data_IF_369575493629
#
_entry.id   IF_369575493629
#
_cell.length_a   1.000
_cell.length_b   1.000
_cell.length_c   1.000
_cell.angle_alpha   90.00
_cell.angle_beta   90.00
_cell.angle_gamma   90.00
#
_symmetry.space_group_name_H-M   'P 1'
#
loop_
_entity.id
_entity.type
_entity.pdbx_description
1 polymer ?
#
# COMPACT_ATOMS: atom_id res chain seq x y z
N UNK A 1 -2.65 14.97 9.69
CA UNK A 1 -2.40 14.95 11.23
C UNK A 1 -2.62 13.82 11.62
N UNK A 2 -3.79 13.09 11.17
CA UNK A 2 -3.52 11.29 11.76
C UNK A 2 -2.74 10.41 11.71
N UNK A 3 -2.02 10.43 10.95
CA UNK A 3 -1.29 9.68 10.56
C UNK A 3 0.49 9.98 11.44
N UNK A 4 0.23 11.41 11.89
CA UNK A 4 1.14 11.44 12.62
C UNK A 4 0.47 10.92 14.04
N UNK A 5 -0.43 11.06 15.02
CA UNK A 5 -1.42 10.75 15.75
C UNK A 5 -1.07 9.20 16.31
N UNK A 6 -1.82 8.73 15.32
CA UNK A 6 -2.23 7.19 14.98
C UNK A 6 -1.17 6.64 13.59
N UNK A 7 0.03 6.33 13.88
CA UNK A 7 1.12 5.73 12.57
C UNK A 7 0.68 3.97 12.43
N UNK A 8 0.02 4.03 11.12
CA UNK A 8 -0.29 2.94 10.10
C UNK A 8 1.07 1.77 10.40
N UNK A 9 1.25 0.89 10.65
CA UNK A 9 2.47 -0.05 10.62
C UNK A 9 2.31 -0.74 8.94
N UNK A 10 1.48 -0.69 8.06
CA UNK A 10 1.40 -1.38 6.79
C UNK A 10 1.77 -0.26 5.85
N UNK A 11 2.34 -0.93 4.98
CA UNK A 11 3.24 0.12 3.42
C UNK A 11 2.00 1.04 3.04
N UNK A 12 0.82 0.45 2.83
CA UNK A 12 -0.49 1.00 1.89
C UNK A 12 -0.74 2.41 2.30
N UNK A 13 -0.19 2.39 3.80
CA UNK A 13 -0.89 3.96 4.64
C UNK A 13 0.35 4.75 4.46
N UNK A 14 1.76 4.70 4.00
CA UNK A 14 2.29 5.67 3.31
C UNK A 14 1.61 7.11 2.52
N UNK A 15 2.41 8.16 2.68
CA UNK A 15 1.51 8.93 1.68
C UNK A 15 1.93 9.41 0.24
N UNK A 16 2.80 8.72 0.26
CA UNK A 16 3.74 7.90 -1.05
C UNK A 16 2.48 6.89 -1.64
N UNK A 17 1.91 6.20 -1.17
CA UNK A 17 1.42 4.93 -1.47
C UNK A 17 0.11 5.53 -1.87
N UNK A 18 -0.48 6.03 -0.85
CA UNK A 18 -1.99 6.92 -1.15
C UNK A 18 -2.20 7.90 -2.29
N UNK A 19 -1.03 8.63 -2.55
CA UNK A 19 -0.84 9.50 -3.18
C UNK A 19 -0.80 8.95 -4.95
N UNK A 20 -0.18 8.06 -4.93
CA UNK A 20 0.58 7.05 -5.96
C UNK A 20 -0.46 6.79 -6.94
N UNK A 21 -1.41 5.53 -5.92
CA UNK A 21 -2.24 4.88 -6.08
C UNK A 21 -3.99 5.55 -6.26
N UNK A 22 -4.04 7.22 -6.20
CA UNK A 22 -5.31 7.54 -6.04
C UNK A 22 -6.01 7.86 -7.33
N UNK A 23 -5.93 7.12 -8.06
CA UNK A 23 -6.35 7.38 -8.99
C UNK A 23 -6.49 6.00 -9.71
N UNK A 24 -5.86 4.88 -9.36
CA UNK A 24 -6.29 3.78 -9.35
C UNK A 24 -7.43 3.52 -8.22
N UNK A 25 -7.41 4.18 -7.15
CA UNK A 25 -8.50 3.35 -6.44
C UNK A 25 -9.47 4.59 -6.64
N UNK A 26 -9.70 5.97 -7.08
CA UNK A 26 -10.52 6.86 -6.77
C UNK A 26 -10.55 7.12 -5.33
N UNK A 27 -9.94 7.42 -4.43
CA UNK A 27 -9.72 7.11 -3.15
C UNK A 27 -10.50 8.74 -2.60
N UNK A 28 -11.77 8.72 -1.75
CA UNK A 28 -12.40 9.90 -1.34
C UNK A 28 -12.06 9.53 0.49
N UNK A 29 -12.14 10.59 0.74
CA UNK A 29 -11.90 10.59 2.42
C UNK A 29 -12.79 11.76 2.91
N UNK A 30 -12.95 11.35 4.53
CA UNK A 30 -13.71 12.18 5.30
C UNK A 30 -13.44 11.75 6.66
N UNK A 31 -13.49 13.13 7.80
CA UNK A 31 -13.26 12.84 9.15
C UNK A 31 -14.74 12.80 9.84
N UNK A 32 -14.74 11.53 10.88
CA UNK A 32 -15.73 11.12 11.52
C UNK A 32 -15.22 10.47 12.31
N UNK A 33 -15.56 11.13 13.86
CA UNK A 33 -15.36 10.71 15.15
C UNK A 33 -14.09 10.72 15.53
N UNK A 34 -13.52 11.63 15.05
CA UNK A 34 -11.72 11.98 15.00
C UNK A 34 -11.23 10.30 14.57
N UNK A 35 -11.56 10.26 13.49
CA UNK A 35 -10.93 9.13 12.48
C UNK A 35 -11.09 10.07 11.22
N UNK A 36 -10.02 9.37 10.40
CA UNK A 36 -9.87 9.44 9.15
C UNK A 36 -10.30 8.10 8.20
N UNK A 37 -11.36 8.57 7.79
CA UNK A 37 -11.86 6.96 6.81
C UNK A 37 -11.41 7.54 4.55
N UNK A 38 -11.30 6.54 4.77
CA UNK A 38 -10.66 6.37 2.83
C UNK A 38 -11.38 5.53 2.27
N UNK A 39 -11.86 6.05 1.64
CA UNK A 39 -13.19 4.68 1.01
C UNK A 39 -12.95 4.91 -0.58
N UNK A 40 -13.73 4.01 -1.26
CA UNK A 40 -13.79 4.69 -2.94
C UNK A 40 -15.34 3.80 -2.78
N UNK A 41 -15.97 4.27 -4.07
CA UNK A 41 -17.19 3.65 -4.77
C UNK A 41 -17.22 2.94 -5.85
N UNK A 42 -16.06 3.38 -6.40
CA UNK A 42 -15.98 3.02 -8.10
C UNK A 42 -14.98 1.60 -8.00
N UNK A 43 -13.82 1.52 -6.82
CA UNK A 43 -13.21 0.07 -7.07
C UNK A 43 -13.31 -0.59 -6.91
N UNK A 44 -14.47 -1.29 -6.50
CA UNK A 44 -15.11 -2.79 -6.80
C UNK A 44 -15.86 -2.59 -7.81
N UNK A 45 -16.66 -1.94 -8.09
CA UNK A 45 -16.80 -1.66 -9.77
C UNK A 45 -16.29 -1.79 -10.80
N UNK A 46 -15.23 -1.21 -10.73
CA UNK A 46 -14.25 -1.00 -12.00
C UNK A 46 -13.44 -2.42 -11.97
N UNK A 47 -12.03 -2.54 -10.74
CA UNK A 47 -11.35 -2.66 -10.74
C UNK A 47 -10.65 -4.23 -10.05
N UNK A 48 -11.97 -4.77 -9.32
CA UNK A 48 -12.65 -5.70 -8.23
C UNK A 48 -13.45 -6.55 -7.86
N UNK A 49 -13.96 -7.57 -8.28
CA UNK A 49 -14.78 -7.95 -7.71
C UNK A 49 -15.62 -7.84 -6.39
N UNK A 50 -16.75 -7.79 -5.39
CA UNK A 50 -16.65 -7.85 -4.33
C UNK A 50 -16.34 -9.55 -4.11
N UNK A 51 -16.41 -9.58 -2.51
CA UNK A 51 -16.18 -11.14 -2.00
C UNK A 51 -17.60 -11.76 -2.08
N UNK A 52 -17.83 -12.99 -2.35
CA UNK A 52 -18.86 -13.54 -2.14
C UNK A 52 -20.41 -12.95 -2.67
N UNK A 53 -20.18 -12.07 -3.61
CA UNK A 53 -21.05 -11.58 -4.31
C UNK A 53 -21.05 -10.92 -5.69
N UNK A 54 -22.21 -11.26 -6.58
CA UNK A 54 -21.76 -10.65 -8.17
C UNK A 54 -22.50 -9.30 -8.27
N UNK A 55 -22.61 -8.80 -7.10
CA UNK A 55 -22.85 -7.29 -6.85
C UNK A 55 -22.44 -6.62 -6.91
N UNK A 56 -22.05 -5.50 -7.88
CA UNK A 56 -20.87 -4.54 -7.96
C UNK A 56 -21.16 -3.53 -7.17
N UNK A 57 -22.55 -3.15 -6.24
CA UNK A 57 -22.87 -1.97 -5.32
C UNK A 57 -22.55 -2.30 -4.11
N UNK A 58 -20.97 -2.33 -4.19
CA UNK A 58 -20.28 -1.96 -2.46
C UNK A 58 -19.43 -1.24 -2.61
N UNK A 59 -19.50 -0.77 -1.37
CA UNK A 59 -18.22 0.82 -1.14
C UNK A 59 -16.71 -0.38 -0.53
N UNK A 60 -15.67 0.18 -1.20
CA UNK A 60 -14.44 -0.32 -0.67
C UNK A 60 -13.94 0.76 0.74
N UNK A 61 -13.60 -0.06 1.61
CA UNK A 61 -12.96 1.51 2.83
C UNK A 61 -11.25 0.12 2.92
N UNK A 62 -10.90 1.25 3.22
CA UNK A 62 -9.31 0.90 4.00
C UNK A 62 -9.88 1.30 5.62
N UNK A 63 -9.16 0.10 6.44
CA UNK A 63 -9.40 0.54 8.08
C UNK A 63 -9.37 2.31 8.57
N UNK A 64 -10.24 2.15 9.20
CA UNK A 64 -10.18 4.04 9.73
C UNK A 64 -8.51 4.19 10.94
N UNK A 65 -8.29 5.53 10.55
CA UNK A 65 -7.48 5.90 11.03
C UNK A 65 -7.33 6.52 12.32
N UNK A 66 -7.23 6.61 13.34
CA UNK A 66 -8.16 7.21 14.75
C UNK A 66 -7.96 6.24 15.63
N UNK A 67 -8.04 6.97 17.00
CA UNK A 67 -8.23 5.84 18.70
C UNK A 67 -9.73 4.81 18.53
N UNK A 68 -9.26 3.92 18.36
CA UNK A 68 -10.26 2.77 18.81
C UNK A 68 -10.77 2.44 17.34
N UNK A 69 -10.07 1.86 16.33
CA UNK A 69 -10.59 2.52 14.99
C UNK A 69 -11.78 0.51 14.47
N UNK A 70 -11.56 -0.02 15.89
CA UNK A 70 -12.27 -1.29 15.49
C UNK A 70 -14.10 -1.09 15.96
N UNK A 71 -14.42 0.35 16.72
CA UNK A 71 -16.02 0.40 17.22
C UNK A 71 -16.37 1.20 15.93
N UNK A 72 -15.65 1.75 15.08
CA UNK A 72 -15.40 2.22 14.02
C UNK A 72 -15.76 1.64 13.14
N UNK A 73 -15.06 0.47 12.57
CA UNK A 73 -15.40 -0.36 11.51
C UNK A 73 -17.17 -1.47 11.85
N UNK A 74 -16.93 -1.41 13.33
CA UNK A 74 -18.10 -2.05 13.67
C UNK A 74 -19.75 -1.38 13.23
N UNK A 75 -19.46 0.17 13.67
CA UNK A 75 -20.69 0.92 13.27
C UNK A 75 -21.12 1.08 11.56
N UNK A 76 -19.51 1.27 11.30
CA UNK A 76 -19.86 1.16 9.37
C UNK A 76 -20.64 -0.48 8.87
N UNK A 77 -20.68 -1.47 9.20
CA UNK A 77 -21.03 -2.46 9.36
C UNK A 77 -22.38 -2.11 9.99
N UNK A 78 -23.03 -1.99 10.96
CA UNK A 78 -24.29 -1.56 11.50
C UNK A 78 -24.79 -0.86 11.03
N UNK A 79 -24.60 0.01 10.12
CA UNK A 79 -25.07 1.45 9.31
C UNK A 79 -25.17 0.72 8.08
N UNK A 80 -24.31 0.05 7.58
CA UNK A 80 -24.35 -0.24 5.72
C UNK A 80 -24.34 -1.97 5.99
N UNK A 81 -24.80 -2.35 4.51
CA UNK A 81 -25.05 -3.61 4.09
C UNK A 81 -24.09 -4.21 2.81
N UNK A 82 -23.68 -3.39 2.41
CA UNK A 82 -23.09 -3.21 0.99
C UNK A 82 -21.43 -2.69 1.35
N UNK A 83 -20.64 -3.28 2.25
CA UNK A 83 -19.52 -2.54 2.09
C UNK A 83 -18.25 -3.60 2.52
N UNK A 84 -16.97 -3.23 1.90
CA UNK A 84 -15.93 -4.29 2.17
C UNK A 84 -14.55 -3.30 3.12
N UNK A 85 -14.23 -3.90 4.44
CA UNK A 85 -13.09 -3.14 5.14
C UNK A 85 -11.70 -4.01 4.28
N UNK A 86 -10.91 -3.71 3.84
CA UNK A 86 -10.16 -4.10 3.17
C UNK A 86 -8.25 -3.66 3.61
N UNK A 87 -7.30 -4.40 3.75
CA UNK A 87 -6.08 -4.05 4.53
C UNK A 87 -6.53 -4.04 5.85
N UNK A 88 -7.15 -4.45 6.78
CA UNK A 88 -7.35 -4.49 8.34
C UNK A 88 -6.13 -4.89 8.95
N UNK A 89 -4.75 -4.34 9.36
CA UNK A 89 -4.08 -4.94 10.49
C UNK A 89 -4.52 -6.08 11.39
N UNK A 90 -4.05 -6.96 11.85
CA UNK A 90 -3.84 -8.46 12.10
C UNK A 90 -4.46 -7.68 13.57
N UNK A 91 -3.90 -6.78 14.38
CA UNK A 91 -4.15 -6.64 15.73
C UNK A 91 -5.43 -5.90 15.92
N UNK A 92 -6.36 -5.28 14.79
CA UNK A 92 -7.55 -4.33 14.52
C UNK A 92 -8.36 -5.70 14.66
N UNK A 93 -8.28 -6.88 13.55
CA UNK A 93 -8.98 -8.12 13.23
C UNK A 93 -8.99 -8.83 14.91
N UNK A 94 -8.05 -9.45 15.72
CA UNK A 94 -8.24 -9.48 16.66
C UNK A 94 -9.16 -8.84 17.60
N UNK A 95 -9.37 -7.42 18.01
CA UNK A 95 -9.93 -6.76 18.73
C UNK A 95 -11.77 -6.85 18.65
N UNK A 96 -11.80 -7.06 17.27
CA UNK A 96 -12.63 -7.02 16.17
C UNK A 96 -13.75 -8.92 16.38
N UNK A 97 -12.95 -9.86 16.02
CA UNK A 97 -13.52 -11.23 16.55
C UNK A 97 -13.49 -11.18 18.26
N UNK A 98 -13.10 -10.49 18.99
CA UNK A 98 -13.36 -10.46 20.45
C UNK A 98 -14.35 -9.71 21.40
N UNK A 99 -14.60 -8.90 20.22
CA UNK A 99 -16.58 -7.93 20.36
C UNK A 99 -17.67 -8.74 19.46
N UNK A 100 -18.46 -8.60 20.80
CA UNK A 100 -19.79 -9.64 20.85
C UNK A 100 -20.75 -8.77 20.19
N UNK A 101 -20.39 -7.41 19.89
CA UNK A 101 -21.59 -6.70 18.63
C UNK A 101 -21.11 -7.30 17.30
N UNK A 102 -19.30 -7.05 17.03
CA UNK A 102 -19.28 -7.47 15.72
C UNK A 102 -19.28 -9.13 15.26
N UNK A 103 -19.43 -9.69 16.47
CA UNK A 103 -19.89 -11.44 16.34
C UNK A 103 -21.33 -11.47 15.90
N UNK A 104 -22.19 -10.63 16.49
CA UNK A 104 -23.51 -10.29 16.06
C UNK A 104 -24.00 -10.50 14.76
N UNK A 105 -23.00 -9.51 13.83
CA UNK A 105 -23.11 -8.93 12.99
C UNK A 105 -22.98 -10.19 11.69
N UNK A 106 -22.25 -11.26 12.52
CA UNK A 106 -22.10 -12.03 11.23
C UNK A 106 -21.35 -11.99 9.61
N UNK A 107 -20.09 -11.38 10.48
CA UNK A 107 -19.13 -11.14 9.01
C UNK A 107 -18.14 -12.00 9.02
N UNK A 108 -17.67 -12.45 7.81
CA UNK A 108 -16.78 -13.00 7.28
C UNK A 108 -15.32 -12.22 7.34
N UNK A 109 -14.36 -12.71 8.10
CA UNK A 109 -12.79 -11.73 8.29
C UNK A 109 -11.96 -13.22 7.31
N UNK A 110 -11.52 -12.51 6.43
CA UNK A 110 -10.59 -13.59 5.41
C UNK A 110 -9.01 -13.01 5.52
N UNK A 111 -8.17 -13.63 5.62
CA UNK A 111 -6.62 -13.41 5.45
C UNK A 111 -6.02 -13.25 3.70
N UNK A 112 -5.89 -11.93 3.36
CA UNK A 112 -5.13 -11.92 2.59
C UNK A 112 -3.33 -12.00 2.06
N UNK A 113 -3.13 -13.29 2.34
CA UNK A 113 -1.29 -13.31 2.15
C UNK A 113 -0.25 -12.51 1.26
N UNK A 114 -1.45 -12.44 0.09
CA UNK A 114 -0.84 -12.09 -0.55
C UNK A 114 -0.68 -10.10 -0.67
N UNK A 115 -0.89 -10.08 0.40
CA UNK A 115 -0.84 -8.23 0.88
C UNK A 115 0.00 -8.35 2.29
N UNK A 116 0.32 -9.25 2.18
CA UNK A 116 1.15 -8.96 3.98
C UNK A 116 2.82 -8.44 3.36
N UNK A 117 2.76 -7.53 4.76
CA UNK A 117 4.23 -6.48 4.33
C UNK A 117 5.52 -7.52 4.84
N UNK A 118 6.26 -7.03 4.06
CA UNK A 118 7.45 -7.96 4.45
C UNK A 118 8.47 -6.82 4.94
N UNK A 119 8.61 -6.80 7.11
CA UNK A 119 9.35 -6.04 7.66
C UNK A 119 10.74 -6.61 8.12
N UNK A 120 11.43 -5.86 7.71
CA UNK A 120 12.75 -5.65 7.63
C UNK A 120 13.52 -5.17 8.96
N UNK A 121 14.53 -5.97 9.61
CA UNK A 121 15.60 -4.70 10.58
C UNK A 121 16.28 -4.24 9.93
N UNK A 122 16.15 -2.45 9.65
CA UNK A 122 17.13 -1.47 9.42
C UNK A 122 18.54 -2.15 9.58
N UNK A 123 19.30 -2.01 10.68
CA UNK A 123 20.25 -1.96 11.15
C UNK A 123 20.91 -3.74 9.86
N UNK A 124 20.47 -4.84 10.31
CA UNK A 124 20.31 -5.88 9.51
C UNK A 124 21.02 -5.75 8.16
N UNK A 125 19.88 -5.29 7.39
CA UNK A 125 19.90 -4.60 6.26
C UNK A 125 21.19 -3.61 5.67
N UNK A 126 21.51 -2.59 6.54
CA UNK A 126 22.53 -1.20 6.12
C UNK A 126 23.77 -2.59 6.20
N UNK A 127 24.09 -3.34 7.42
CA UNK A 127 25.18 -4.00 7.55
C UNK A 127 25.32 -5.38 6.91
N UNK A 128 24.48 -5.90 6.69
CA UNK A 128 24.24 -7.04 5.68
C UNK A 128 24.47 -7.81 6.70
N UNK A 129 24.32 -7.99 8.17
CA UNK A 129 25.05 -8.54 9.02
C UNK A 129 24.39 -10.17 9.71
N UNK A 130 25.86 -10.80 9.47
CA UNK A 130 24.70 -12.59 10.09
C UNK A 130 24.99 -13.27 8.86
N UNK A 131 24.68 -14.73 8.70
CA UNK A 131 24.72 -15.78 8.39
C UNK A 131 23.35 -15.64 6.89
N UNK A 132 22.65 -15.19 7.66
CA UNK A 132 21.28 -14.97 6.15
C UNK A 132 21.70 -13.92 5.27
N UNK A 133 23.00 -12.76 5.64
CA UNK A 133 22.86 -12.04 4.32
C UNK A 133 24.52 -12.67 3.64
N UNK A 134 24.86 -13.64 4.02
CA UNK A 134 26.14 -14.24 2.91
C UNK A 134 25.54 -14.47 1.69
N UNK A 135 24.79 -14.47 1.21
CA UNK A 135 24.35 -14.53 -0.41
C UNK A 135 24.87 -13.10 -0.75
N UNK A 136 23.54 -12.16 0.03
CA UNK A 136 23.80 -10.82 -0.21
C UNK A 136 25.10 -9.70 -0.53
N UNK A 137 25.87 -10.30 0.42
CA UNK A 137 27.34 -9.63 0.30
C UNK A 137 28.10 -10.31 -0.45
N UNK A 138 28.01 -11.42 -0.96
CA UNK A 138 28.73 -12.21 -2.31
C UNK A 138 28.06 -11.35 -3.68
N UNK A 139 26.85 -11.28 -3.85
CA UNK A 139 26.13 -10.46 -4.59
C UNK A 139 26.61 -8.99 -4.82
N UNK A 140 26.76 -8.68 -3.82
CA UNK A 140 27.24 -7.10 -3.40
C UNK A 140 28.68 -7.13 -4.03
N UNK A 141 29.65 -7.73 -3.37
CA UNK A 141 30.85 -7.74 -4.26
C UNK A 141 31.05 -8.13 -5.02
N UNK A 142 30.23 -9.16 -5.53
CA UNK A 142 30.36 -9.74 -7.57
C UNK A 142 30.28 -8.39 -8.25
N UNK A 143 29.16 -7.17 -7.83
CA UNK A 143 28.63 -6.41 -8.59
C UNK A 143 29.46 -5.15 -8.35
N UNK A 144 30.15 -4.66 -7.21
CA UNK A 144 30.86 -4.05 -7.32
C UNK A 144 32.52 -4.14 -7.58
N UNK A 145 32.82 -5.64 -7.95
CA UNK A 145 34.23 -5.75 -8.74
C UNK A 145 34.14 -5.96 -10.24
N UNK A 146 32.55 -5.92 -10.94
CA UNK A 146 32.35 -6.05 -12.37
C UNK A 146 31.64 -4.99 -13.27
N UNK A 147 31.26 -3.71 -12.18
CA UNK A 147 30.38 -2.59 -12.35
C UNK A 147 31.42 -1.61 -12.28
N UNK A 148 31.49 -0.53 -13.30
CA UNK A 148 31.63 0.80 -13.14
C UNK A 148 30.01 1.01 -12.80
N UNK A 149 29.76 2.11 -11.77
CA UNK A 149 28.75 2.48 -11.07
C UNK A 149 28.67 3.84 -9.73
N UNK A 150 27.51 4.06 -10.27
CA UNK A 150 27.43 5.89 -9.45
C UNK A 150 25.96 5.58 -8.73
N UNK A 151 25.75 6.08 -7.64
CA UNK A 151 24.50 5.72 -7.00
C UNK A 151 23.68 7.44 -6.55
N UNK A 152 22.97 7.97 -7.19
CA UNK A 152 22.29 9.14 -7.33
C UNK A 152 20.97 8.87 -6.30
N UNK A 153 20.19 9.96 -5.32
CA UNK A 153 19.23 10.30 -5.12
C UNK A 153 18.53 10.91 -6.00
N UNK A 154 17.11 10.72 -6.18
CA UNK A 154 16.38 11.26 -7.71
C UNK A 154 16.23 12.46 -7.80
N UNK A 155 16.85 13.23 -8.27
CA UNK A 155 16.86 15.21 -8.42
C UNK A 155 15.77 15.05 -9.57
N UNK A 156 15.34 16.02 -9.76
CA UNK A 156 14.11 16.66 -10.86
C UNK A 156 14.90 16.17 -12.39
N UNK A 157 16.12 16.40 -12.59
CA UNK A 157 16.80 16.19 -13.89
C UNK A 157 16.98 14.54 -14.08
N UNK A 158 16.42 13.68 -13.19
CA UNK A 158 16.69 12.42 -13.43
C UNK A 158 15.36 11.71 -13.52
N UNK A 159 14.26 12.39 -12.72
CA UNK A 159 12.93 12.04 -13.37
C UNK A 159 12.47 11.58 -14.88
N UNK A 160 12.76 12.30 -15.89
CA UNK A 160 12.34 11.77 -17.37
C UNK A 160 13.41 10.07 -17.47
N UNK A 161 14.63 10.03 -17.04
CA UNK A 161 15.55 9.09 -17.25
C UNK A 161 14.99 7.70 -16.37
N UNK A 162 14.09 8.23 -15.12
CA UNK A 162 13.38 7.09 -14.50
C UNK A 162 12.12 6.52 -14.99
N UNK A 163 11.55 7.33 -16.11
CA UNK A 163 10.33 7.35 -16.90
C UNK A 163 10.99 6.28 -17.80
N UNK A 164 11.86 6.99 -18.62
CA UNK A 164 12.35 6.18 -19.65
C UNK A 164 12.67 4.52 -19.53
N UNK A 165 13.78 4.24 -18.38
CA UNK A 165 14.08 3.05 -17.39
C UNK A 165 12.35 2.08 -17.62
N UNK A 166 11.62 2.85 -16.59
CA UNK A 166 10.15 2.04 -16.20
C UNK A 166 9.69 1.67 -17.59
N UNK A 167 9.21 2.39 -18.59
CA UNK A 167 8.63 1.79 -19.79
C UNK A 167 9.44 1.13 -20.68
N UNK A 168 10.87 1.01 -20.57
CA UNK A 168 11.93 0.28 -21.38
C UNK A 168 11.54 -1.35 -20.34
N UNK A 169 11.40 -1.68 -19.45
CA UNK A 169 11.18 -2.52 -18.34
C UNK A 169 9.26 -3.21 -18.52
N UNK A 170 8.55 -2.14 -18.74
CA UNK A 170 7.37 -2.41 -19.01
C UNK A 170 7.06 -3.15 -20.23
N UNK A 171 8.04 -2.60 -21.62
CA UNK A 171 7.52 -3.25 -22.75
C UNK A 171 8.33 -4.57 -22.35
N UNK A 172 9.39 -4.78 -21.90
CA UNK A 172 9.87 -6.18 -21.66
C UNK A 172 8.85 -6.82 -21.25
N UNK A 173 8.06 -6.97 -20.24
CA UNK A 173 7.32 -7.61 -19.77
C UNK A 173 5.81 -7.30 -19.63
N UNK A 174 5.70 -6.44 -21.12
CA UNK A 174 4.34 -6.63 -21.82
C UNK A 174 3.19 -6.11 -20.76
N UNK A 175 3.58 -4.93 -20.24
CA UNK A 175 2.32 -4.53 -18.98
C UNK A 175 0.92 -4.27 -19.61
N UNK A 176 1.08 -3.58 -20.76
CA UNK A 176 -0.34 -3.38 -21.45
C UNK A 176 -1.51 -4.46 -21.46
N UNK A 177 -0.93 -5.45 -21.33
CA UNK A 177 -1.27 -6.93 -21.21
C UNK A 177 -2.02 -7.60 -19.79
N UNK A 178 -1.22 -6.75 -19.11
CA UNK A 178 -1.60 -6.87 -17.15
C UNK A 178 -2.10 -5.68 -16.53
N UNK A 179 -3.63 -5.70 -16.38
CA UNK A 179 -4.03 -4.62 -15.65
C UNK A 179 -3.28 -4.01 -14.49
N UNK A 180 -2.38 -5.19 -13.86
CA UNK A 180 -1.66 -4.93 -12.34
C UNK A 180 -0.64 -3.96 -12.55
N UNK A 181 -0.23 -4.46 -13.86
CA UNK A 181 1.44 -4.02 -14.14
C UNK A 181 1.44 -3.00 -15.15
N UNK A 182 0.27 -2.54 -15.38
CA UNK A 182 -0.10 -0.62 -16.44
C UNK A 182 -0.94 -0.27 -15.00
N UNK A 183 -1.44 -0.68 -13.96
CA UNK A 183 -1.76 0.50 -12.88
C UNK A 183 -0.20 0.18 -11.96
N UNK A 184 0.40 -0.57 -12.01
CA UNK A 184 1.38 -0.10 -11.45
C UNK A 184 2.61 0.85 -12.03
N UNK A 185 2.75 0.54 -13.27
CA UNK A 185 3.46 1.55 -14.00
C UNK A 185 2.87 3.07 -13.79
N UNK A 186 1.59 3.43 -13.69
CA UNK A 186 0.79 4.62 -14.16
C UNK A 186 1.13 5.07 -12.20
N UNK A 187 1.21 4.21 -11.65
CA UNK A 187 1.24 4.77 -9.80
C UNK A 187 2.97 4.98 -10.25
N UNK A 188 3.76 4.66 -10.57
CA UNK A 188 5.14 4.83 -10.42
C UNK A 188 5.24 6.28 -10.87
N UNK A 189 4.64 6.86 -11.99
CA UNK A 189 4.29 8.05 -12.79
C UNK A 189 4.27 9.39 -12.09
N UNK A 190 3.20 8.65 -10.99
CA UNK A 190 2.48 9.46 -9.91
C UNK A 190 3.17 9.74 -8.93
N UNK A 191 4.08 8.55 -8.33
CA UNK A 191 5.14 9.06 -7.38
C UNK A 191 6.47 9.80 -8.15
N UNK A 192 7.00 9.74 -9.06
CA UNK A 192 7.80 10.51 -9.47
C UNK A 192 7.25 11.96 -9.96
N UNK A 193 5.81 12.09 -10.38
CA UNK A 193 5.26 13.75 -9.54
C UNK A 193 5.62 14.35 -8.76
N UNK A 194 5.58 13.25 -7.64
CA UNK A 194 5.86 14.53 -5.99
C UNK A 194 7.25 14.90 -6.01
N UNK A 195 6.99 16.14 -5.95
CA UNK A 195 8.57 16.93 -5.59
C UNK A 195 8.53 16.76 -4.67
N UNK A 196 10.18 16.98 -4.42
CA UNK A 196 10.56 16.75 -3.00
C UNK A 196 10.34 17.53 -1.85
N UNK A 197 9.13 17.56 -1.12
CA UNK A 197 8.84 17.90 -0.12
C UNK A 197 9.50 17.12 0.86
N UNK A 198 10.18 18.20 1.89
CA UNK A 198 10.60 18.26 2.82
C UNK A 198 10.22 16.88 3.44
N UNK A 199 10.92 15.62 3.11
CA UNK A 199 11.10 14.10 4.17
C UNK A 199 10.74 12.65 2.98
N UNK A 200 10.15 13.16 1.87
CA UNK A 200 10.78 12.24 0.75
C UNK A 200 12.18 12.16 0.46
N UNK A 201 12.86 10.81 0.34
CA UNK A 201 14.02 10.49 -0.53
C UNK A 201 13.95 9.09 -1.31
N UNK A 202 13.31 9.73 -2.60
CA UNK A 202 13.80 8.88 -3.40
C UNK A 202 14.73 8.45 -4.20
N UNK A 203 15.21 7.06 -4.18
CA UNK A 203 16.76 6.85 -4.65
C UNK A 203 16.30 6.01 -5.97
N UNK A 204 17.23 6.14 -7.24
CA UNK A 204 17.51 5.41 -8.02
C UNK A 204 18.42 4.58 -8.19
N UNK A 205 18.56 3.34 -8.43
CA UNK A 205 19.54 2.36 -8.56
C UNK A 205 20.05 1.91 -9.99
#
# INVERSE_FOLDING_TARGET
>A
EYFRKYPPENSEFTFTNLFMWRNYYNFLFTEFKEHLILFSYDYLKNRRKPINTDSKDYIYFFPPIGPNPDEIIIELFENNSNIEIHRVPEKICKKLTQNEKFNKLNMDHLKDRNNWDYVYNKEEILNLAGNKYRQNRRWLQKFLNNYDYDFKVITGDLVEKCKELQLEWCIIRACTEDESLEAEQEAIYEALKIKNQKGHKNYCV
#
